data_IF_989008255202
#
_entry.id   IF_989008255202
#
_cell.length_a   1.000
_cell.length_b   1.000
_cell.length_c   1.000
_cell.angle_alpha   90.00
_cell.angle_beta   90.00
_cell.angle_gamma   90.00
#
_symmetry.space_group_name_H-M   'P 1'
#
loop_
_entity.id
_entity.type
_entity.pdbx_description
1 polymer ?
#
# COMPACT_ATOMS: atom_id res chain seq x y z
N UNK A 1 -29.53 5.62 6.65
CA UNK A 1 -28.37 6.68 6.43
C UNK A 1 -27.73 5.80 5.73
N UNK A 2 -26.91 6.00 4.95
CA UNK A 2 -25.33 5.23 4.41
C UNK A 2 -24.76 5.57 5.08
N UNK A 3 -23.74 4.22 4.85
CA UNK A 3 -22.38 4.17 5.75
C UNK A 3 -21.48 5.54 5.55
N UNK A 4 -21.56 6.03 5.94
CA UNK A 4 -21.00 7.43 6.25
C UNK A 4 -19.28 7.12 5.86
N UNK A 5 -18.91 8.11 4.87
CA UNK A 5 -17.34 8.07 4.67
C UNK A 5 -16.53 8.18 5.43
N UNK A 6 -15.02 7.42 6.25
CA UNK A 6 -14.03 7.57 6.88
C UNK A 6 -14.30 8.97 7.45
N UNK A 7 -13.97 9.94 6.48
CA UNK A 7 -14.10 11.59 7.00
C UNK A 7 -14.80 11.94 8.06
N UNK A 8 -16.69 11.27 7.52
CA UNK A 8 -17.54 11.57 8.61
C UNK A 8 -17.88 11.20 9.77
N UNK A 9 -17.14 9.82 9.60
CA UNK A 9 -16.78 9.06 10.72
C UNK A 9 -15.90 9.68 11.87
N UNK A 10 -14.48 10.71 11.34
CA UNK A 10 -13.74 11.11 12.04
C UNK A 10 -14.57 12.43 12.45
N UNK A 11 -15.41 13.17 11.76
CA UNK A 11 -15.97 14.38 12.08
C UNK A 11 -16.55 13.97 13.73
N UNK A 12 -17.73 13.30 13.21
CA UNK A 12 -18.23 12.20 14.62
C UNK A 12 -17.67 11.86 15.78
N UNK A 13 -16.40 11.26 15.16
CA UNK A 13 -15.45 11.25 16.51
C UNK A 13 -15.01 12.47 17.26
N UNK A 14 -14.58 13.47 16.68
CA UNK A 14 -14.05 14.52 17.22
C UNK A 14 -15.49 14.83 17.89
N UNK A 15 -16.75 15.56 17.54
CA UNK A 15 -18.23 15.72 18.29
C UNK A 15 -18.26 14.55 19.67
N UNK A 16 -17.90 13.17 19.33
CA UNK A 16 -18.34 12.56 20.68
C UNK A 16 -16.99 12.82 21.40
N UNK A 17 -16.21 13.20 21.27
CA UNK A 17 -14.73 13.65 21.96
C UNK A 17 -15.44 15.09 22.29
N UNK A 18 -16.27 15.69 22.50
CA UNK A 18 -16.68 17.05 23.23
C UNK A 18 -16.44 18.34 22.01
N UNK A 19 -16.29 17.96 21.10
CA UNK A 19 -15.98 19.06 20.41
C UNK A 19 -17.09 19.99 20.00
N UNK A 20 -17.84 20.47 20.64
CA UNK A 20 -19.10 21.14 20.89
C UNK A 20 -19.57 22.40 19.61
N UNK A 21 -18.36 23.10 18.90
CA UNK A 21 -18.19 23.84 18.26
C UNK A 21 -18.58 23.26 16.83
N UNK A 22 -17.71 22.24 16.54
CA UNK A 22 -18.12 21.32 15.72
C UNK A 22 -19.69 20.69 15.56
N UNK A 23 -19.72 20.15 16.79
CA UNK A 23 -21.16 19.92 16.11
C UNK A 23 -22.31 20.88 15.98
N UNK A 24 -21.97 22.46 16.75
CA UNK A 24 -22.91 23.50 16.60
C UNK A 24 -23.03 23.97 14.92
N UNK A 25 -21.88 23.89 14.58
CA UNK A 25 -21.15 24.23 13.11
C UNK A 25 -22.24 23.27 12.21
N UNK A 26 -21.88 21.74 12.42
CA UNK A 26 -22.42 20.80 11.42
C UNK A 26 -23.96 20.71 11.64
N UNK A 27 -25.08 21.38 12.44
CA UNK A 27 -26.32 21.22 12.55
C UNK A 27 -27.09 22.70 12.62
N UNK A 28 -26.35 23.63 13.03
CA UNK A 28 -27.01 24.99 13.15
C UNK A 28 -26.28 25.65 11.70
N UNK A 29 -25.55 25.08 10.89
CA UNK A 29 -24.33 26.36 9.96
C UNK A 29 -25.34 25.91 8.57
N UNK A 30 -24.79 27.03 7.69
CA UNK A 30 -25.45 27.20 6.51
C UNK A 30 -25.19 25.41 5.98
N UNK A 31 -26.14 25.35 4.94
CA UNK A 31 -25.81 23.70 4.09
C UNK A 31 -24.65 24.07 3.55
N UNK A 32 -24.25 25.26 2.76
CA UNK A 32 -23.03 25.02 1.96
C UNK A 32 -21.52 25.17 2.73
N UNK A 33 -21.81 25.36 4.05
CA UNK A 33 -20.63 25.69 4.96
C UNK A 33 -20.67 24.27 5.83
N UNK A 34 -21.12 23.09 5.18
CA UNK A 34 -20.73 21.76 6.25
C UNK A 34 -19.33 21.38 5.49
N UNK A 35 -19.20 21.66 4.31
CA UNK A 35 -17.67 21.14 3.89
C UNK A 35 -17.42 19.64 4.13
N UNK A 36 -18.87 18.79 3.86
CA UNK A 36 -19.16 17.04 4.43
C UNK A 36 -19.31 16.61 2.58
N UNK A 37 -19.33 17.64 1.54
CA UNK A 37 -19.52 16.95 0.17
C UNK A 37 -18.50 16.51 -0.06
N UNK A 38 -18.78 14.61 -0.80
CA UNK A 38 -17.33 14.35 -1.44
C UNK A 38 -16.63 15.02 -2.48
N UNK A 39 -17.15 15.89 -3.32
CA UNK A 39 -16.36 17.18 -3.60
C UNK A 39 -15.17 17.57 -2.96
N UNK A 40 -15.79 18.11 -2.17
CA UNK A 40 -14.73 19.13 -1.08
C UNK A 40 -13.80 18.53 -0.32
N UNK A 41 -14.50 16.89 0.27
CA UNK A 41 -13.49 15.97 0.68
C UNK A 41 -12.20 15.82 0.11
N UNK A 42 -12.65 15.42 -1.50
CA UNK A 42 -11.56 15.18 -2.02
C UNK A 42 -10.56 16.47 -2.28
N UNK A 43 -11.34 17.68 -2.20
CA UNK A 43 -10.06 18.66 -2.62
C UNK A 43 -9.59 19.22 -1.55
N UNK A 44 -9.83 18.98 0.08
CA UNK A 44 -8.94 18.56 0.55
C UNK A 44 -8.24 17.74 0.56
N UNK A 45 -8.34 16.32 0.56
CA UNK A 45 -7.26 15.35 0.16
C UNK A 45 -6.40 16.10 -0.79
N UNK A 46 -7.00 16.37 -1.94
CA UNK A 46 -5.66 17.17 -3.04
C UNK A 46 -4.83 18.16 -2.20
N UNK A 47 -5.33 18.71 -1.78
CA UNK A 47 -4.74 19.68 -1.10
C UNK A 47 -3.76 19.42 0.00
N UNK A 48 -4.29 18.35 1.12
CA UNK A 48 -2.93 17.60 2.28
C UNK A 48 -2.01 16.81 0.90
N UNK A 49 -2.43 16.16 0.05
CA UNK A 49 -1.55 16.07 -0.58
C UNK A 49 -0.39 16.85 -1.18
N UNK A 50 -0.58 17.92 -1.68
CA UNK A 50 0.25 18.54 -1.93
C UNK A 50 0.67 19.26 -1.28
N UNK A 51 0.58 19.81 -0.06
CA UNK A 51 1.07 20.11 1.13
C UNK A 51 2.51 19.13 1.71
N UNK A 52 1.70 18.11 1.98
CA UNK A 52 2.60 16.70 2.19
C UNK A 52 4.08 16.50 1.24
N UNK A 53 3.51 16.76 0.28
CA UNK A 53 4.55 16.45 -1.00
C UNK A 53 5.64 17.91 -1.22
N UNK A 54 5.19 19.18 -1.22
CA UNK A 54 5.82 19.97 -1.12
C UNK A 54 6.49 20.02 0.19
N UNK A 55 6.11 19.43 1.40
CA UNK A 55 7.01 19.56 2.36
C UNK A 55 8.32 18.10 2.50
N UNK A 56 8.27 17.09 1.64
CA UNK A 56 9.00 15.77 1.35
C UNK A 56 10.15 16.73 0.10
N UNK A 57 9.70 16.85 -1.07
CA UNK A 57 10.37 17.74 -1.79
C UNK A 57 10.87 18.87 -1.11
N UNK A 58 10.86 19.92 -0.72
CA UNK A 58 11.30 20.73 0.04
C UNK A 58 12.65 20.51 1.09
N UNK A 59 12.48 19.63 1.72
CA UNK A 59 13.61 18.48 2.99
C UNK A 59 14.54 18.07 1.54
N UNK A 60 13.91 17.84 0.59
CA UNK A 60 15.00 17.20 -0.16
C UNK A 60 16.18 18.13 -1.13
N UNK A 61 17.56 18.06 -0.74
CA UNK A 61 18.54 19.13 -1.52
C UNK A 61 18.81 17.94 -2.63
N UNK A 62 18.77 18.78 -4.14
CA UNK A 62 19.12 18.33 -5.39
C UNK A 62 20.11 17.70 -5.26
N UNK A 63 21.51 17.74 -4.75
CA UNK A 63 23.11 16.83 -4.52
C UNK A 63 22.97 16.03 -3.82
N UNK A 64 21.59 15.75 -3.06
CA UNK A 64 21.68 14.30 -2.45
C UNK A 64 21.67 13.04 -3.23
N UNK A 65 22.49 12.15 -3.21
CA UNK A 65 22.14 11.00 -4.03
C UNK A 65 20.87 9.94 -3.87
N UNK A 66 20.21 9.47 -3.86
CA UNK A 66 19.10 8.41 -3.25
C UNK A 66 18.77 7.13 -4.22
N UNK A 67 17.75 6.43 -3.85
CA UNK A 67 17.60 5.56 -4.46
C UNK A 67 15.75 5.58 -4.70
N UNK A 68 15.72 4.76 -6.16
CA UNK A 68 13.45 4.96 -6.31
C UNK A 68 13.22 3.17 -5.37
N UNK A 69 12.24 3.34 -5.10
CA UNK A 69 11.70 1.95 -4.38
C UNK A 69 10.28 2.20 -5.17
N UNK A 70 10.07 0.83 -6.19
CA UNK A 70 8.57 1.42 -6.76
C UNK A 70 8.31 -0.40 -6.71
N UNK A 71 6.83 -0.23 -6.25
CA UNK A 71 6.06 -1.57 -5.92
C UNK A 71 4.51 -1.34 -6.89
N UNK A 72 4.06 -2.76 -7.29
CA UNK A 72 2.43 -2.52 -7.89
C UNK A 72 1.81 -3.03 -7.11
N UNK A 73 0.49 -2.67 -7.12
CA UNK A 73 -0.70 -3.23 -6.87
C UNK A 73 -1.95 -2.77 -7.40
N UNK A 74 -2.67 -3.47 -7.07
CA UNK A 74 -4.06 -3.41 -8.23
C UNK A 74 -5.10 -2.60 -7.06
N UNK A 75 -5.44 -1.60 -7.50
CA UNK A 75 -6.85 -1.08 -6.65
C UNK A 75 -8.05 -1.31 -6.56
N UNK A 76 -9.50 -1.04 -5.78
CA UNK A 76 -10.27 -1.28 -6.15
C UNK A 76 -11.25 -1.67 -7.44
N UNK A 77 -10.79 -0.48 -8.11
CA UNK A 77 -11.62 -0.61 -9.80
C UNK A 77 -10.72 -1.47 -10.24
N UNK A 78 -9.53 -2.28 -10.17
CA UNK A 78 -8.89 -2.92 -11.46
C UNK A 78 -7.94 -2.36 -12.00
N UNK A 79 -7.71 -1.36 -11.08
CA UNK A 79 -6.49 -0.43 -11.95
C UNK A 79 -5.23 -0.51 -11.31
N UNK A 80 -4.18 -1.10 -12.25
CA UNK A 80 -2.65 -0.90 -11.35
C UNK A 80 -2.04 0.14 -10.97
N UNK A 81 -1.61 0.42 -10.18
CA UNK A 81 -0.55 1.24 -9.51
C UNK A 81 0.56 0.92 -9.25
N UNK A 82 1.47 2.05 -9.45
CA UNK A 82 2.62 1.62 -9.00
C UNK A 82 2.89 2.84 -7.91
N UNK A 83 3.61 2.50 -6.79
CA UNK A 83 3.68 3.03 -5.31
C UNK A 83 4.93 3.60 -5.63
N UNK A 84 5.36 4.84 -5.79
CA UNK A 84 6.97 5.39 -5.99
C UNK A 84 7.43 5.92 -4.50
N UNK A 85 8.38 5.27 -3.91
CA UNK A 85 8.65 5.91 -2.88
C UNK A 85 10.20 6.24 -2.76
N UNK A 86 10.83 7.07 -2.76
CA UNK A 86 12.49 7.49 -2.35
C UNK A 86 13.05 7.60 -1.54
N UNK A 87 14.47 6.72 -1.33
CA UNK A 87 14.50 6.39 -0.02
C UNK A 87 16.37 7.66 0.23
N UNK A 88 16.89 8.24 0.86
CA UNK A 88 17.83 9.22 0.87
C UNK A 88 18.70 9.65 2.70
N UNK A 89 19.91 9.90 1.88
CA UNK A 89 20.03 10.01 3.44
C UNK A 89 20.26 11.56 3.41
N UNK A 90 19.43 12.40 4.46
CA UNK A 90 19.18 13.77 5.18
C UNK A 90 20.49 14.17 5.37
N UNK A 91 20.92 15.16 4.50
CA UNK A 91 22.90 15.59 4.99
C UNK A 91 22.77 16.45 6.12
N UNK A 92 22.10 16.70 6.82
CA UNK A 92 21.94 17.41 8.09
C UNK A 92 21.39 16.52 9.09
N UNK A 93 20.64 16.19 8.86
CA UNK A 93 20.62 14.83 10.38
C UNK A 93 20.78 13.45 10.16
N UNK A 94 21.44 13.51 9.16
CA UNK A 94 22.36 11.95 9.02
C UNK A 94 21.40 10.93 9.14
N UNK A 95 20.01 11.02 8.98
CA UNK A 95 19.15 10.34 9.24
C UNK A 95 18.38 9.54 7.57
N UNK A 96 18.32 8.06 7.79
CA UNK A 96 17.66 7.51 6.48
C UNK A 96 16.71 7.76 6.27
N UNK A 97 16.07 8.90 4.81
CA UNK A 97 14.46 8.64 5.42
C UNK A 97 13.90 7.98 4.06
N UNK A 98 12.50 7.11 4.14
CA UNK A 98 12.03 6.76 2.63
C UNK A 98 10.77 7.71 2.54
N UNK A 99 10.81 7.98 1.78
CA UNK A 99 9.51 9.37 1.50
C UNK A 99 8.59 9.21 0.63
N UNK A 100 6.98 8.65 0.72
CA UNK A 100 6.31 7.99 -0.69
C UNK A 100 6.07 9.19 -1.18
N UNK A 101 5.82 9.05 -2.29
CA UNK A 101 5.94 10.69 -3.54
C UNK A 101 4.29 10.39 -4.27
N UNK A 102 3.78 9.44 -4.91
CA UNK A 102 2.83 9.10 -5.67
C UNK A 102 2.67 7.89 -5.68
N UNK A 103 1.01 7.65 -6.07
CA UNK A 103 0.85 6.01 -6.52
C UNK A 103 0.59 6.45 -7.65
N UNK A 104 1.30 5.71 -9.18
CA UNK A 104 1.25 6.52 -10.64
C UNK A 104 0.26 5.29 -11.36
N UNK A 105 -1.03 5.94 -11.57
CA UNK A 105 -1.76 4.92 -12.10
C UNK A 105 -1.39 4.67 -13.65
N UNK A 106 -0.91 3.21 -13.60
CA UNK A 106 -0.66 2.55 -15.08
C UNK A 106 -1.19 1.62 -15.79
N UNK A 107 -1.95 2.47 -16.95
CA UNK A 107 -2.65 0.93 -17.75
C UNK A 107 -2.38 0.14 -18.70
N UNK A 108 -1.30 0.39 -19.06
CA UNK A 108 -0.08 -0.37 -19.64
C UNK A 108 0.90 -1.05 -18.87
N UNK A 109 0.86 -2.19 -18.62
CA UNK A 109 1.93 -2.95 -17.87
C UNK A 109 3.32 -3.70 -18.25
N UNK A 110 3.65 -2.90 -19.73
CA UNK A 110 5.17 -3.24 -20.10
C UNK A 110 5.93 -2.01 -19.55
N UNK A 111 7.10 -2.89 -19.53
CA UNK A 111 8.94 -2.49 -19.04
C UNK A 111 8.64 -0.92 -19.56
N UNK A 112 8.79 -0.57 -20.84
CA UNK A 112 8.72 0.72 -21.05
C UNK A 112 7.42 1.59 -20.42
N UNK A 113 6.28 1.72 -20.41
CA UNK A 113 5.62 2.13 -19.94
C UNK A 113 5.20 2.71 -18.25
N UNK A 114 6.13 1.48 -17.60
CA UNK A 114 6.42 1.35 -15.96
C UNK A 114 7.57 2.75 -15.93
N UNK A 115 8.72 2.52 -16.85
CA UNK A 115 10.09 2.89 -16.91
C UNK A 115 9.96 4.53 -17.42
N UNK A 116 9.09 4.60 -18.12
CA UNK A 116 8.29 6.16 -18.73
C UNK A 116 7.64 7.05 -17.54
N UNK A 117 6.91 6.50 -16.81
CA UNK A 117 5.70 6.71 -15.85
C UNK A 117 6.63 7.14 -14.76
N UNK A 118 8.04 6.14 -14.55
CA UNK A 118 8.61 6.76 -13.44
C UNK A 118 9.80 7.87 -13.60
N UNK A 119 10.24 7.60 -14.81
CA UNK A 119 10.84 8.96 -15.36
C UNK A 119 10.67 10.22 -15.52
N UNK A 120 9.20 10.38 -16.01
CA UNK A 120 8.28 11.35 -16.04
C UNK A 120 8.25 11.95 -14.23
N UNK A 121 7.96 10.80 -13.39
CA UNK A 121 7.56 11.89 -12.47
C UNK A 121 9.18 11.99 -11.43
N UNK A 122 10.18 11.65 -11.84
CA UNK A 122 11.40 12.24 -11.21
C UNK A 122 11.52 13.48 -11.97
N UNK A 123 11.10 13.68 -13.18
CA UNK A 123 11.42 15.01 -13.89
C UNK A 123 10.63 16.22 -13.27
N UNK A 124 9.11 15.64 -13.07
CA UNK A 124 8.40 16.36 -12.47
C UNK A 124 8.57 16.74 -11.42
N UNK A 125 8.86 16.07 -10.91
CA UNK A 125 9.34 16.57 -8.80
C UNK A 125 10.97 17.12 -8.78
N UNK A 126 11.46 17.37 -9.84
CA UNK A 126 12.94 17.74 -9.93
C UNK A 126 13.76 17.03 -9.36
N UNK A 127 13.74 16.29 -9.37
CA UNK A 127 14.77 14.91 -9.11
C UNK A 127 15.67 14.87 -10.10
N UNK A 128 16.91 14.95 -9.76
CA UNK A 128 17.81 14.84 -10.63
C UNK A 128 18.15 13.40 -11.00
N UNK A 129 18.01 12.69 -11.90
CA UNK A 129 17.97 11.69 -12.32
C UNK A 129 19.76 10.65 -12.19
N UNK A 130 20.64 11.78 -12.61
CA UNK A 130 22.35 11.09 -12.46
C UNK A 130 22.74 10.75 -10.54
N UNK A 131 21.47 11.38 -9.60
CA UNK A 131 21.80 11.66 -8.44
C UNK A 131 20.78 10.12 -8.01
N UNK A 132 20.56 9.60 -8.68
CA UNK A 132 19.77 8.29 -8.64
C UNK A 132 20.51 6.78 -9.13
N UNK A 133 21.10 6.42 -7.60
CA UNK A 133 21.85 4.97 -7.46
C UNK A 133 21.12 4.18 -7.04
N UNK A 134 19.96 3.86 -7.13
CA UNK A 134 19.57 2.69 -6.58
C UNK A 134 17.92 2.41 -7.12
N UNK A 135 17.75 1.47 -7.48
CA UNK A 135 16.30 1.27 -7.87
C UNK A 135 16.03 -0.36 -7.64
N UNK A 136 15.00 -0.23 -6.63
CA UNK A 136 14.44 -1.33 -6.23
C UNK A 136 12.87 -1.94 -6.87
N UNK A 137 12.09 -2.97 -6.85
CA UNK A 137 11.42 -3.78 -7.65
C UNK A 137 11.23 -4.69 -6.98
N UNK A 138 9.88 -5.65 -7.48
CA UNK A 138 9.71 -6.99 -7.55
C UNK A 138 10.32 -8.07 -8.08
N UNK A 139 10.33 -8.84 -8.92
CA UNK A 139 11.11 -9.86 -9.32
C UNK A 139 10.15 -10.24 -10.50
N UNK A 140 9.25 -9.14 -10.79
CA UNK A 140 7.84 -9.21 -12.25
C UNK A 140 9.03 -9.07 -13.47
N UNK A 141 8.84 -10.04 -14.56
CA UNK A 141 9.55 -9.88 -16.01
C UNK A 141 9.61 -8.97 -16.52
N UNK A 142 8.67 -7.88 -16.44
CA UNK A 142 8.32 -6.66 -16.78
C UNK A 142 9.28 -5.63 -15.97
N UNK A 143 9.42 -5.69 -14.98
CA UNK A 143 10.23 -5.19 -13.55
C UNK A 143 12.03 -5.02 -13.88
N UNK A 144 12.23 -6.69 -13.52
CA UNK A 144 13.27 -7.11 -13.16
C UNK A 144 14.18 -7.48 -14.04
N UNK A 145 13.43 -7.67 -15.61
CA UNK A 145 14.37 -7.79 -17.03
C UNK A 145 15.81 -7.08 -17.13
N UNK A 146 16.51 -7.77 -17.22
CA UNK A 146 18.02 -7.25 -17.42
C UNK A 146 18.29 -6.65 -18.73
N UNK A 147 17.50 -7.29 -19.71
CA UNK A 147 17.57 -6.65 -21.58
C UNK A 147 16.40 -5.18 -21.36
N UNK A 148 15.36 -6.29 -21.12
CA UNK A 148 14.19 -5.38 -21.59
C UNK A 148 13.33 -4.64 -20.86
N UNK A 149 13.53 -5.10 -19.40
CA UNK A 149 12.52 -4.45 -18.02
C UNK A 149 13.17 -3.28 -17.80
N UNK A 150 12.21 -2.51 -17.15
CA UNK A 150 11.91 -1.73 -16.28
C UNK A 150 13.41 -1.06 -16.07
N UNK A 151 13.78 -1.80 -14.64
CA UNK A 151 15.35 -1.78 -14.42
C UNK A 151 16.54 -1.36 -15.33
N UNK A 152 16.61 -2.25 -16.74
CA UNK A 152 17.54 -2.03 -17.85
C UNK A 152 16.98 -0.57 -18.46
N UNK A 153 15.96 -0.35 -18.37
CA UNK A 153 15.56 1.45 -19.21
C UNK A 153 15.43 2.44 -17.91
N UNK A 154 15.44 1.98 -16.76
CA UNK A 154 15.73 2.89 -16.06
C UNK A 154 17.54 3.52 -15.97
N UNK A 155 18.20 2.13 -15.97
CA UNK A 155 19.88 2.56 -16.13
C UNK A 155 19.98 2.79 -17.33
N UNK A 156 19.43 2.90 -18.23
CA UNK A 156 20.12 4.03 -19.47
C UNK A 156 19.80 5.30 -19.01
N UNK A 157 18.90 6.14 -18.34
CA UNK A 157 18.75 7.17 -17.64
C UNK A 157 19.27 7.98 -16.61
N UNK A 158 19.62 6.40 -15.74
CA UNK A 158 20.33 6.16 -14.33
C UNK A 158 21.36 5.45 -14.31
N UNK A 159 22.75 5.99 -14.70
CA UNK A 159 23.74 5.04 -14.84
C UNK A 159 23.96 3.98 -13.88
N UNK A 160 24.16 5.13 -12.79
CA UNK A 160 24.40 4.72 -11.40
C UNK A 160 23.17 4.24 -11.02
N UNK A 161 22.00 3.67 -10.95
CA UNK A 161 21.38 3.51 -10.31
C UNK A 161 21.38 1.65 -10.43
N UNK A 162 22.07 1.12 -9.44
CA UNK A 162 21.82 -0.50 -9.33
C UNK A 162 20.19 -1.14 -9.00
N UNK A 163 20.31 -2.03 -9.55
CA UNK A 163 19.25 -2.98 -9.23
C UNK A 163 18.75 -3.47 -7.89
N UNK A 164 18.20 -3.61 -7.00
CA UNK A 164 17.80 -4.59 -6.00
C UNK A 164 16.49 -5.47 -6.12
N UNK A 165 16.82 -6.76 -6.29
CA UNK A 165 15.49 -7.91 -5.90
C UNK A 165 14.77 -7.32 -4.89
N UNK A 166 13.13 -7.64 -4.57
CA UNK A 166 12.89 -6.92 -3.84
C UNK A 166 12.99 -8.32 -2.47
N UNK A 167 12.92 -8.15 -1.58
CA UNK A 167 13.56 -9.26 -0.43
C UNK A 167 12.52 -9.96 0.10
N UNK A 168 11.08 -9.37 0.26
CA UNK A 168 10.01 -10.06 0.69
C UNK A 168 9.42 -10.70 -0.55
N UNK A 169 9.60 -10.25 -2.04
CA UNK A 169 9.16 -11.35 -3.45
C UNK A 169 10.17 -12.11 -2.94
N UNK A 170 11.65 -12.21 -3.40
CA UNK A 170 12.27 -13.46 -2.93
C UNK A 170 12.18 -14.25 -2.18
N UNK A 171 11.85 -14.47 -0.97
CA UNK A 171 10.99 -14.79 0.31
C UNK A 171 10.36 -15.39 -0.37
N UNK A 172 8.88 -14.76 -0.56
CA UNK A 172 7.71 -15.43 -1.16
C UNK A 172 8.01 -16.77 -1.99
N UNK A 173 8.78 -16.19 -2.90
CA UNK A 173 9.44 -17.46 -3.99
C UNK A 173 9.74 -18.43 -3.57
N UNK A 174 10.76 -18.38 -2.13
CA UNK A 174 12.12 -19.42 -1.75
C UNK A 174 10.52 -20.38 -1.09
N UNK A 175 9.90 -19.79 -0.25
CA UNK A 175 8.48 -20.68 0.33
C UNK A 175 7.39 -21.50 -0.59
N UNK A 176 7.00 -20.55 -1.45
CA UNK A 176 6.73 -21.20 -2.60
C UNK A 176 7.26 -22.39 -3.07
N UNK A 177 8.15 -22.21 -3.66
CA UNK A 177 9.21 -23.50 -4.06
C UNK A 177 9.58 -24.54 -2.81
N UNK A 178 9.67 -24.16 -1.77
CA UNK A 178 9.47 -25.08 -0.70
C UNK A 178 8.36 -26.27 -0.49
N UNK A 179 7.17 -25.37 -0.62
CA UNK A 179 5.38 -26.08 -0.79
C UNK A 179 5.32 -27.00 -2.10
N UNK A 180 5.94 -27.07 -2.74
CA UNK A 180 6.05 -27.78 -3.72
C UNK A 180 6.34 -29.23 -3.54
N UNK A 181 7.21 -29.60 -2.06
CA UNK A 181 7.01 -31.11 -1.71
C UNK A 181 5.48 -31.80 -1.37
N UNK A 182 5.84 -33.02 -1.70
CA UNK A 182 4.49 -33.63 -1.73
C UNK A 182 3.44 -33.69 -0.16
N UNK A 183 4.20 -33.80 0.96
CA UNK A 183 3.91 -33.54 2.18
C UNK A 183 3.08 -32.20 2.76
N UNK A 184 3.71 -31.23 1.57
CA UNK A 184 3.00 -29.72 1.93
C UNK A 184 1.89 -29.67 0.94
N UNK A 185 2.01 -30.09 -0.23
CA UNK A 185 1.12 -29.80 -1.27
C UNK A 185 0.20 -31.02 -0.97
N UNK A 186 -0.02 -31.86 -0.61
CA UNK A 186 -1.23 -32.33 0.02
C UNK A 186 -1.88 -31.84 1.54
N UNK A 187 -1.28 -31.91 2.14
CA UNK A 187 -1.59 -30.32 3.69
C UNK A 187 -2.48 -29.62 2.70
N UNK A 188 -1.79 -28.99 1.98
CA UNK A 188 -2.69 -27.78 1.09
C UNK A 188 -3.74 -28.15 0.82
N UNK A 189 -3.44 -29.09 -0.07
CA UNK A 189 -4.60 -30.03 -0.87
C UNK A 189 -6.09 -29.98 0.05
N UNK A 190 -5.86 -30.87 1.01
CA UNK A 190 -6.96 -30.85 1.89
C UNK A 190 -7.89 -29.90 2.85
N UNK A 191 -6.57 -29.11 2.91
CA UNK A 191 -6.30 -27.87 3.76
C UNK A 191 -8.08 -26.90 2.69
N UNK A 192 -7.38 -26.99 1.94
CA UNK A 192 -8.16 -26.27 0.49
C UNK A 192 -9.69 -27.51 0.29
N UNK A 193 -9.35 -28.44 0.15
CA UNK A 193 -10.82 -29.41 0.05
C UNK A 193 -12.00 -29.17 1.04
N UNK A 194 -11.56 -29.02 2.48
CA UNK A 194 -12.15 -28.69 3.43
C UNK A 194 -12.96 -27.33 3.34
N UNK A 195 -11.85 -26.69 2.87
CA UNK A 195 -12.73 -24.86 2.91
C UNK A 195 -13.90 -24.79 1.61
N UNK A 196 -13.23 -25.88 0.58
CA UNK A 196 -14.15 -25.64 -0.75
C UNK A 196 -15.07 -26.44 -0.34
N UNK A 197 -15.19 -27.52 0.54
CA UNK A 197 -16.92 -28.18 1.09
C UNK A 197 -17.67 -27.14 2.06
N UNK A 198 -17.19 -26.50 2.97
CA UNK A 198 -17.74 -25.54 3.43
C UNK A 198 -18.58 -24.56 3.09
N UNK A 199 -17.89 -23.89 2.15
CA UNK A 199 -17.55 -22.33 1.08
C UNK A 199 -19.26 -22.70 -0.03
N UNK A 200 -18.73 -23.81 -0.88
CA UNK A 200 -19.30 -24.37 -1.40
C UNK A 200 -21.31 -24.52 -0.97
N UNK A 201 -21.72 -24.43 0.08
CA UNK A 201 -23.06 -24.59 0.64
C UNK A 201 -23.27 -23.88 2.06
N UNK A 202 -24.14 -22.73 1.55
CA UNK A 202 -24.62 -21.76 2.60
C UNK A 202 -25.31 -22.95 3.91
N UNK A 203 -25.93 -23.31 3.35
CA UNK A 203 -25.84 -24.64 4.38
C UNK A 203 -25.03 -24.86 5.77
N UNK A 204 -23.61 -25.66 4.91
CA UNK A 204 -22.84 -26.13 5.44
C UNK A 204 -21.88 -25.16 6.14
N UNK A 205 -21.87 -23.89 5.45
CA UNK A 205 -21.30 -22.76 6.10
C UNK A 205 -21.93 -22.62 7.15
N UNK A 206 -23.36 -22.10 7.74
CA UNK A 206 -24.37 -22.09 8.43
C UNK A 206 -24.01 -22.82 9.57
N UNK A 207 -23.84 -24.38 9.58
CA UNK A 207 -23.89 -25.31 10.50
C UNK A 207 -22.49 -25.22 10.99
N UNK A 208 -21.08 -25.02 10.30
CA UNK A 208 -20.05 -24.64 11.26
C UNK A 208 -20.25 -23.49 11.94
N UNK A 209 -20.36 -22.27 11.27
CA UNK A 209 -20.58 -21.31 12.30
C UNK A 209 -21.32 -21.13 14.08
N UNK A 210 -22.83 -22.08 13.51
CA UNK A 210 -23.53 -22.67 14.77
C UNK A 210 -22.65 -23.15 15.61
N UNK A 211 -22.12 -24.42 15.37
CA UNK A 211 -20.99 -25.04 15.74
C UNK A 211 -19.71 -24.19 16.29
N UNK A 212 -18.94 -23.55 15.68
CA UNK A 212 -17.84 -22.35 16.27
C UNK A 212 -18.00 -21.24 17.55
N UNK A 213 -19.91 -21.22 17.61
CA UNK A 213 -20.21 -20.01 18.00
C UNK A 213 -20.93 -20.96 19.49
N UNK A 214 -21.08 -21.87 19.08
CA UNK A 214 -21.50 -22.81 20.67
C UNK A 214 -20.61 -22.66 21.78
N UNK A 215 -21.18 -22.72 22.61
CA UNK A 215 -20.70 -22.38 24.46
C UNK A 215 -20.21 -23.01 25.06
N UNK A 216 -20.59 -24.63 24.38
CA UNK A 216 -20.10 -26.15 25.06
C UNK A 216 -18.83 -26.64 24.42
N UNK A 217 -17.78 -25.54 23.59
CA UNK A 217 -16.84 -25.67 22.45
C UNK A 217 -15.78 -25.45 23.54
N UNK A 218 -15.36 -25.77 24.91
CA UNK A 218 -14.08 -25.79 25.98
C UNK A 218 -12.59 -25.25 24.87
N UNK A 219 -12.78 -25.65 24.05
CA UNK A 219 -11.48 -25.54 23.21
C UNK A 219 -10.83 -23.87 23.33
N UNK A 220 -12.14 -22.96 23.13
CA UNK A 220 -11.84 -21.25 22.71
C UNK A 220 -11.77 -20.83 23.83
N UNK A 221 -12.41 -21.35 25.32
CA UNK A 221 -11.76 -20.75 26.39
C UNK A 221 -10.14 -20.46 26.99
N UNK A 222 -9.57 -21.32 26.97
CA UNK A 222 -8.03 -21.78 26.93
C UNK A 222 -7.45 -20.44 26.30
N UNK A 223 -7.70 -20.04 24.71
CA UNK A 223 -6.98 -19.36 23.74
C UNK A 223 -7.10 -17.92 24.04
N UNK A 224 -8.20 -17.33 24.62
CA UNK A 224 -9.08 -15.92 24.76
C UNK A 224 -8.22 -15.23 25.61
N UNK A 225 -7.15 -15.71 26.26
CA UNK A 225 -6.79 -14.79 27.75
C UNK A 225 -4.97 -14.74 27.58
N UNK A 226 -4.67 -15.44 26.84
CA UNK A 226 -3.28 -14.75 26.30
C UNK A 226 -3.60 -13.84 24.84
N UNK A 227 -3.81 -12.03 25.97
CA UNK A 227 -3.29 -11.17 25.03
C UNK A 227 -1.64 -11.15 24.69
N UNK A 228 -1.31 -11.57 23.99
CA UNK A 228 0.08 -10.92 23.61
C UNK A 228 0.03 -8.97 23.70
N UNK A 229 -0.07 -8.66 25.00
CA UNK A 229 0.95 -7.47 25.67
C UNK A 229 1.66 -8.07 25.97
N UNK A 230 3.01 -7.91 25.77
CA UNK A 230 4.43 -7.41 25.64
C UNK A 230 5.52 -8.23 24.29
N UNK A 231 5.27 -7.31 23.84
CA UNK A 231 6.50 -6.87 22.64
C UNK A 231 6.30 -6.10 21.66
#
# INVERSE_FOLDING_TARGET
MSSGSNFIALLKQRIDAGDHLLQNHLEKGCRNSTYTSSSIQNEIIELIREYILSSILGRFDPSTLYSIIVDGSTDSSNIEQLCLLIRYVDPHSREIHEDFLAFLPTISTTDEAIADHILSSLKRYQLPLNNCIGQAYDGAPNMSGIFNGCQAIIKQSCPDAEYMHCSSHALNLSLIDSCTSRFIRNMFGIIKSVTTFFNDSAKRTHALKHEIERPDNDYLILSKKKRLLSL
#
